data_IF_217092009094
#
_entry.id   IF_217092009094
#
_cell.length_a   1.000
_cell.length_b   1.000
_cell.length_c   1.000
_cell.angle_alpha   90.00
_cell.angle_beta   90.00
_cell.angle_gamma   90.00
#
_symmetry.space_group_name_H-M   'P 1'
#
loop_
_entity.id
_entity.type
_entity.pdbx_description
1 polymer ?
#
# COMPACT_ATOMS: atom_id res chain seq x y z
N UNK A 1 -19.27 -20.66 20.92
CA UNK A 1 -18.30 -21.44 20.17
C UNK A 1 -18.20 -20.58 18.74
N UNK A 2 -19.71 -20.49 18.05
CA UNK A 2 -19.69 -19.77 16.39
C UNK A 2 -19.36 -18.64 16.35
N UNK A 3 -20.03 -17.61 17.70
CA UNK A 3 -19.34 -16.28 17.86
C UNK A 3 -18.23 -15.82 18.11
N UNK A 4 -17.61 -16.95 19.05
CA UNK A 4 -16.06 -16.68 19.11
C UNK A 4 -14.89 -17.25 17.89
N UNK A 5 -15.70 -17.89 16.58
CA UNK A 5 -15.30 -18.29 15.63
C UNK A 5 -15.00 -16.77 14.48
N UNK A 6 -16.32 -16.63 15.06
CA UNK A 6 -16.71 -15.66 13.83
C UNK A 6 -15.93 -13.99 14.36
N UNK A 7 -15.46 -14.14 15.28
CA UNK A 7 -14.76 -13.30 15.92
C UNK A 7 -13.51 -12.97 15.58
N UNK A 8 -12.97 -14.67 15.36
CA UNK A 8 -11.26 -14.63 15.05
C UNK A 8 -11.20 -14.30 13.91
N UNK A 9 -12.02 -15.00 13.01
CA UNK A 9 -12.09 -14.99 11.35
C UNK A 9 -11.93 -13.37 10.96
N UNK A 10 -12.63 -12.38 11.61
CA UNK A 10 -13.09 -10.91 11.30
C UNK A 10 -11.15 -10.55 12.14
N UNK A 11 -10.54 -10.73 13.34
CA UNK A 11 -9.69 -10.51 13.58
C UNK A 11 -8.82 -11.00 12.80
N UNK A 12 -8.63 -12.09 12.07
CA UNK A 12 -7.77 -12.45 10.99
C UNK A 12 -7.58 -11.67 9.94
N UNK A 13 -8.72 -11.27 9.55
CA UNK A 13 -8.80 -10.66 8.83
C UNK A 13 -8.54 -9.17 8.73
N UNK A 14 -8.34 -8.48 9.70
CA UNK A 14 -7.81 -7.00 9.68
C UNK A 14 -6.26 -6.97 10.34
N UNK A 15 -6.05 -8.34 10.93
CA UNK A 15 -4.28 -8.64 11.24
C UNK A 15 -3.68 -8.45 9.63
N UNK A 16 -4.57 -9.14 8.57
CA UNK A 16 -4.37 -9.65 7.24
C UNK A 16 -4.09 -8.65 6.53
N UNK A 17 -4.96 -7.47 6.76
CA UNK A 17 -4.74 -6.41 6.14
C UNK A 17 -3.79 -5.35 6.39
N UNK A 18 -4.16 -5.59 7.81
CA UNK A 18 -2.28 -4.72 8.42
C UNK A 18 -1.32 -4.89 8.14
N UNK A 19 -0.81 -6.66 7.32
CA UNK A 19 0.68 -6.89 6.90
C UNK A 19 0.76 -6.46 5.49
N UNK A 20 -0.46 -6.68 4.92
CA UNK A 20 -0.79 -5.82 3.56
C UNK A 20 0.07 -4.57 3.38
N UNK A 21 0.01 -3.88 4.18
CA UNK A 21 -0.11 -2.50 4.02
C UNK A 21 1.34 -2.39 4.40
N UNK A 22 2.16 -3.14 4.58
CA UNK A 22 3.57 -3.02 4.80
C UNK A 22 4.04 -2.34 4.18
N UNK A 23 3.67 -3.37 2.99
CA UNK A 23 4.71 -3.08 1.86
C UNK A 23 4.41 -2.40 0.96
N UNK A 24 3.39 -1.75 0.65
CA UNK A 24 2.59 -0.32 0.07
C UNK A 24 3.61 0.80 0.47
N UNK A 25 3.66 0.90 2.04
CA UNK A 25 3.66 1.77 2.71
C UNK A 25 5.31 1.87 2.89
N UNK A 26 5.58 1.23 2.98
CA UNK A 26 7.36 1.17 2.54
C UNK A 26 8.02 1.70 0.74
N UNK A 27 6.73 0.94 0.00
CA UNK A 27 6.67 1.49 -1.55
C UNK A 27 6.68 2.74 -1.64
N UNK A 28 5.57 3.35 -0.89
CA UNK A 28 5.20 4.70 -1.41
C UNK A 28 6.43 5.96 -0.92
N UNK A 29 6.88 5.35 0.57
CA UNK A 29 8.25 5.74 1.37
C UNK A 29 9.13 5.91 0.56
N UNK A 30 9.38 4.79 -0.66
CA UNK A 30 10.95 4.55 -1.01
C UNK A 30 10.83 5.70 -2.30
N UNK A 31 9.12 5.69 -2.76
CA UNK A 31 8.86 6.37 -4.28
C UNK A 31 8.96 8.15 -3.99
N UNK A 32 8.55 8.86 -2.88
CA UNK A 32 8.85 10.37 -2.32
C UNK A 32 9.96 10.27 -1.92
N UNK A 33 10.64 9.26 -1.36
CA UNK A 33 12.35 9.79 -1.09
C UNK A 33 13.20 9.83 -2.51
N UNK A 34 12.95 8.86 -3.21
CA UNK A 34 13.56 8.95 -4.23
C UNK A 34 13.16 10.03 -5.56
N UNK A 35 12.00 10.45 -5.37
CA UNK A 35 11.27 11.87 -6.22
C UNK A 35 11.93 12.96 -5.86
N UNK A 36 12.35 13.26 -3.80
CA UNK A 36 12.55 14.43 -3.71
C UNK A 36 14.09 14.65 -4.23
N UNK A 37 15.02 13.11 -3.65
CA UNK A 37 16.29 13.53 -4.00
C UNK A 37 16.63 13.43 -5.37
N UNK A 38 15.70 13.21 -6.72
CA UNK A 38 15.83 13.22 -8.09
C UNK A 38 15.90 15.23 -8.34
N UNK A 39 14.44 15.45 -7.60
CA UNK A 39 14.69 17.05 -7.77
C UNK A 39 15.89 17.35 -7.19
N UNK A 40 16.00 17.37 -6.42
CA UNK A 40 17.19 17.73 -6.02
C UNK A 40 18.44 18.27 -6.62
N UNK A 41 18.69 17.05 -7.48
CA UNK A 41 20.10 16.90 -7.96
C UNK A 41 19.49 17.63 -9.46
N UNK A 42 18.42 17.33 -9.97
CA UNK A 42 17.80 17.80 -11.42
C UNK A 42 16.38 18.38 -11.10
N UNK A 43 16.56 19.69 -10.77
CA UNK A 43 15.12 20.33 -10.84
C UNK A 43 14.53 20.57 -12.23
N UNK A 44 15.08 20.26 -13.12
CA UNK A 44 14.63 20.74 -14.45
C UNK A 44 13.71 19.60 -14.85
N UNK A 45 13.98 18.03 -14.23
CA UNK A 45 13.24 17.17 -14.56
C UNK A 45 12.12 16.75 -13.47
N UNK A 46 11.70 17.82 -12.49
CA UNK A 46 10.95 17.00 -11.88
C UNK A 46 9.50 17.22 -12.35
N UNK A 47 8.78 17.49 -13.41
CA UNK A 47 7.39 17.01 -14.45
C UNK A 47 7.53 15.84 -14.30
N UNK A 48 8.55 15.38 -15.38
CA UNK A 48 8.94 13.27 -15.22
C UNK A 48 9.13 13.23 -14.75
N UNK A 49 10.11 13.33 -13.41
CA UNK A 49 10.00 12.46 -12.28
C UNK A 49 8.54 12.35 -11.21
N UNK A 50 8.05 13.68 -10.98
CA UNK A 50 6.31 13.67 -10.23
C UNK A 50 5.49 12.46 -11.05
N UNK A 51 5.80 12.67 -12.53
CA UNK A 51 4.99 11.58 -13.24
C UNK A 51 5.09 10.23 -12.90
N UNK A 52 6.28 9.60 -12.43
CA UNK A 52 6.57 8.44 -12.28
C UNK A 52 6.35 8.14 -10.82
N UNK A 53 6.51 9.39 -9.87
CA UNK A 53 6.62 9.28 -8.38
C UNK A 53 4.94 8.70 -8.58
N UNK A 54 4.00 9.53 -9.09
CA UNK A 54 2.56 9.07 -9.01
C UNK A 54 2.34 7.78 -9.26
N UNK A 55 3.00 7.41 -10.39
CA UNK A 55 2.57 6.17 -10.77
C UNK A 55 3.06 5.18 -9.84
N UNK A 56 4.35 5.30 -9.59
CA UNK A 56 4.69 4.30 -8.32
C UNK A 56 3.72 4.15 -6.93
N UNK A 57 2.99 5.18 -6.71
CA UNK A 57 2.22 5.52 -5.66
C UNK A 57 0.90 4.73 -5.88
N UNK A 58 0.40 5.24 -7.28
CA UNK A 58 -0.96 4.37 -7.49
C UNK A 58 -0.35 2.65 -7.50
N UNK A 59 0.29 2.30 -7.97
CA UNK A 59 0.56 0.78 -8.09
C UNK A 59 0.93 0.08 -6.56
N UNK A 60 1.68 1.02 -5.56
CA UNK A 60 2.11 0.50 -4.30
C UNK A 60 0.22 0.51 -3.28
N UNK A 61 -0.33 1.82 -4.07
CA UNK A 61 -1.54 1.94 -2.95
C UNK A 61 -2.94 0.76 -3.66
N UNK A 62 -2.66 0.09 -5.03
CA UNK A 62 -3.26 -0.73 -5.93
C UNK A 62 -3.63 -2.20 -4.94
N UNK A 63 -1.85 -2.29 -3.96
CA UNK A 63 -1.68 -3.43 -3.18
C UNK A 63 -2.06 -3.62 -2.03
N UNK A 64 -1.92 -2.16 -1.54
CA UNK A 64 -3.12 -2.08 -0.17
C UNK A 64 -4.72 -2.34 -0.13
N UNK A 65 -5.04 -1.62 -1.65
CA UNK A 65 -6.62 -2.00 -1.40
C UNK A 65 -7.00 -3.89 -1.88
N UNK A 66 -6.14 -4.17 -2.40
CA UNK A 66 -6.32 -6.02 -2.99
C UNK A 66 -5.80 -6.32 -1.43
N UNK A 67 -5.35 -6.10 -0.67
CA UNK A 67 -5.50 -6.72 0.97
C UNK A 67 -6.29 -6.62 1.87
N UNK A 68 -7.39 -4.98 1.13
CA UNK A 68 -8.27 -4.65 2.23
C UNK A 68 -9.76 -5.99 1.33
N UNK A 69 -9.31 -5.99 0.16
CA UNK A 69 -10.89 -6.94 -0.40
C UNK A 69 -10.30 -8.24 -0.35
N UNK A 70 -9.31 -8.70 -0.42
CA UNK A 70 -9.25 -10.00 -0.02
C UNK A 70 -9.99 -10.79 1.16
N UNK A 71 -10.06 -10.50 2.11
CA UNK A 71 -10.65 -11.21 3.31
C UNK A 71 -12.18 -11.13 2.70
N UNK A 72 -12.94 -9.94 2.51
CA UNK A 72 -14.08 -9.69 1.78
C UNK A 72 -14.48 -11.08 0.67
N UNK A 73 -13.89 -11.11 -0.03
CA UNK A 73 -13.84 -12.03 -0.93
C UNK A 73 -13.58 -13.68 -0.36
N UNK A 74 -12.28 -14.24 0.41
CA UNK A 74 -12.63 -15.32 1.16
C UNK A 74 -13.12 -15.50 2.13
N UNK A 75 -14.34 -13.89 2.88
CA UNK A 75 -15.14 -14.08 4.05
C UNK A 75 -14.17 -14.48 5.41
N UNK A 76 -13.16 -13.98 5.31
CA UNK A 76 -12.68 -13.50 6.68
C UNK A 76 -11.70 -12.33 7.16
#
# INVERSE_FOLDING_TARGET
>A
MIEVLAELQGSIGSVGYGIATIGPGIGVGLVWAAYIQATARQPESAGLTRTYAFLGFALAEALALIGFVAPLVYGT
#
